data_IF_446946799326
#
_entry.id   IF_446946799326
#
_cell.length_a   1.000
_cell.length_b   1.000
_cell.length_c   1.000
_cell.angle_alpha   90.00
_cell.angle_beta   90.00
_cell.angle_gamma   90.00
#
_symmetry.space_group_name_H-M   'P 1'
#
loop_
_entity.id
_entity.type
_entity.pdbx_description
1 polymer ?
#
# COMPACT_ATOMS: atom_id res chain seq x y z
N UNK A 1 7.28 9.27 -20.37
CA UNK A 1 8.25 9.34 -19.39
C UNK A 1 8.93 8.07 -19.35
N UNK A 2 9.94 8.04 -18.88
CA UNK A 2 10.53 6.31 -18.27
C UNK A 2 10.28 6.57 -16.68
N UNK A 3 10.69 5.45 -16.26
CA UNK A 3 10.62 5.14 -15.06
C UNK A 3 12.31 5.81 -14.56
N UNK A 4 12.38 6.91 -13.43
CA UNK A 4 13.80 7.80 -13.27
C UNK A 4 14.24 7.08 -11.87
N UNK A 5 13.57 5.48 -11.76
CA UNK A 5 14.20 5.03 -10.59
C UNK A 5 13.64 3.54 -10.72
N UNK A 6 14.42 2.53 -10.16
CA UNK A 6 14.59 1.45 -10.20
C UNK A 6 14.67 0.88 -8.46
N UNK A 7 13.42 0.82 -7.99
CA UNK A 7 13.22 0.68 -6.60
C UNK A 7 13.74 -0.73 -6.45
N UNK A 8 14.53 -1.04 -4.95
CA UNK A 8 14.95 -2.33 -4.55
C UNK A 8 13.82 -2.73 -3.79
N UNK A 9 13.16 -1.83 -3.22
CA UNK A 9 12.12 -2.39 -2.26
C UNK A 9 11.35 -1.33 -2.22
N UNK A 10 10.08 -1.61 -1.72
CA UNK A 10 8.81 -0.31 -1.79
C UNK A 10 8.24 -1.28 -0.17
N UNK A 11 7.85 0.13 0.52
CA UNK A 11 6.86 -0.14 1.82
C UNK A 11 5.84 0.81 1.60
N UNK A 12 4.69 0.37 2.45
CA UNK A 12 3.69 0.77 2.71
C UNK A 12 3.10 1.30 3.78
N UNK A 13 2.59 2.60 4.26
CA UNK A 13 2.39 2.66 5.54
C UNK A 13 0.93 2.73 5.24
N UNK A 14 0.14 2.95 6.38
CA UNK A 14 -1.48 3.11 7.01
C UNK A 14 -1.24 4.08 7.87
N UNK A 15 -0.44 5.63 7.31
CA UNK A 15 -0.40 6.68 8.21
C UNK A 15 -2.02 7.92 7.90
N UNK A 16 -2.60 7.35 7.17
CA UNK A 16 -4.05 8.51 7.52
C UNK A 16 -4.88 8.07 8.29
N UNK A 17 -5.32 8.44 9.34
CA UNK A 17 -5.88 8.33 10.13
C UNK A 17 -7.65 8.35 9.70
N UNK A 18 -8.40 9.65 8.82
CA UNK A 18 -9.44 8.89 8.73
C UNK A 18 -9.64 8.17 7.49
N UNK A 19 -8.69 7.55 6.63
CA UNK A 19 -8.65 5.95 5.90
C UNK A 19 -8.88 5.16 6.88
N UNK A 20 -7.71 5.03 8.04
CA UNK A 20 -7.78 3.96 8.79
C UNK A 20 -9.32 3.61 9.59
N UNK A 21 -9.67 4.83 10.22
CA UNK A 21 -11.14 4.83 10.75
C UNK A 21 -12.08 4.04 9.71
N UNK A 22 -12.53 5.01 8.81
CA UNK A 22 -13.51 4.76 7.74
C UNK A 22 -13.01 3.24 7.13
N UNK A 23 -12.09 2.20 6.87
CA UNK A 23 -11.96 1.27 6.64
C UNK A 23 -12.14 0.68 7.85
N UNK A 24 -11.58 0.68 9.28
CA UNK A 24 -12.01 0.06 10.28
C UNK A 24 -13.25 -0.32 10.69
N UNK A 25 -14.61 1.07 10.58
CA UNK A 25 -15.55 0.90 10.38
C UNK A 25 -16.56 0.19 9.62
N UNK A 26 -15.65 -0.20 8.21
CA UNK A 26 -16.39 -1.04 7.33
C UNK A 26 -16.22 -2.38 7.68
N UNK A 27 -15.04 -3.21 8.58
CA UNK A 27 -14.82 -4.11 8.86
C UNK A 27 -15.54 -4.34 10.39
N UNK A 28 -15.11 -3.47 11.54
CA UNK A 28 -15.23 -3.40 13.03
C UNK A 28 -15.97 -2.75 13.49
N UNK A 29 -16.75 -1.81 12.41
CA UNK A 29 -18.21 -1.31 13.19
C UNK A 29 -17.22 0.39 13.76
N UNK A 30 -18.17 1.03 14.09
CA UNK A 30 -17.83 2.43 14.59
C UNK A 30 -16.68 2.33 16.29
N UNK A 31 -17.02 1.52 16.56
CA UNK A 31 -16.80 1.29 18.26
C UNK A 31 -15.39 1.04 18.04
N UNK A 32 -15.38 0.30 17.28
CA UNK A 32 -13.53 -0.92 17.15
C UNK A 32 -13.06 -0.08 15.89
N UNK A 33 -13.49 0.73 15.50
CA UNK A 33 -12.76 1.47 14.01
C UNK A 33 -11.19 1.09 13.92
N UNK A 34 -10.50 1.55 14.97
CA UNK A 34 -8.61 1.67 15.10
C UNK A 34 -8.43 0.56 15.53
N UNK A 35 -7.17 -0.57 14.87
CA UNK A 35 -6.54 -1.37 15.65
C UNK A 35 -5.75 -0.79 16.93
N UNK A 36 -5.42 -1.57 18.28
CA UNK A 36 -4.64 -0.90 19.48
C UNK A 36 -3.79 -0.15 18.85
N UNK A 37 -2.66 -0.97 18.00
CA UNK A 37 -1.32 -0.91 17.90
C UNK A 37 -1.40 0.83 17.03
N UNK A 38 -2.55 1.00 15.84
CA UNK A 38 -2.11 1.96 14.73
C UNK A 38 -1.74 3.33 15.76
N UNK A 39 -2.65 4.21 16.82
CA UNK A 39 -1.90 4.93 17.23
C UNK A 39 -0.06 5.03 17.55
N UNK A 40 0.13 4.17 17.79
CA UNK A 40 1.50 3.94 18.51
C UNK A 40 2.37 3.46 17.65
N UNK A 41 2.47 3.17 16.63
CA UNK A 41 3.64 3.16 15.55
C UNK A 41 3.03 3.41 14.28
N UNK A 42 3.64 3.64 13.44
CA UNK A 42 3.25 3.55 11.70
C UNK A 42 2.92 2.13 11.62
N UNK A 43 1.84 1.86 11.14
CA UNK A 43 1.57 0.37 11.12
C UNK A 43 1.58 0.34 8.86
N UNK A 44 2.71 -0.36 9.10
CA UNK A 44 3.24 -0.75 7.47
C UNK A 44 3.38 -2.29 7.28
N UNK A 45 3.67 -2.27 5.83
CA UNK A 45 4.24 -3.71 5.04
C UNK A 45 4.88 -3.70 4.00
N UNK A 46 5.60 -4.31 3.88
CA UNK A 46 6.41 -5.11 2.30
C UNK A 46 5.20 -4.64 1.08
N UNK A 47 5.43 -3.48 0.35
CA UNK A 47 4.80 -4.03 -1.07
C UNK A 47 6.21 -4.78 -2.40
N UNK A 48 4.96 -4.40 -3.56
CA UNK A 48 5.69 -5.27 -4.42
C UNK A 48 6.42 -3.70 -5.47
N UNK A 49 7.53 -3.93 -5.06
CA UNK A 49 8.73 -3.46 -5.89
C UNK A 49 8.38 -3.28 -7.52
N UNK A 50 8.79 -4.51 -7.92
CA UNK A 50 8.65 -5.05 -9.16
C UNK A 50 7.15 -4.25 -10.12
N UNK A 51 6.45 -4.17 -9.65
CA UNK A 51 4.86 -3.69 -10.14
C UNK A 51 4.76 -2.36 -10.08
N UNK A 52 6.02 -1.35 -10.06
CA UNK A 52 6.07 -0.06 -9.84
C UNK A 52 6.18 0.40 -11.02
N UNK A 53 5.52 1.01 -11.48
CA UNK A 53 5.58 1.44 -13.28
C UNK A 53 5.02 3.09 -13.34
N UNK A 54 5.56 3.80 -14.32
CA UNK A 54 5.35 4.63 -14.53
C UNK A 54 3.77 5.17 -14.68
N UNK A 55 3.64 7.01 -14.71
CA UNK A 55 2.01 7.28 -15.03
C UNK A 55 2.01 7.18 -16.64
N UNK A 56 1.16 6.80 -16.95
CA UNK A 56 0.57 6.25 -17.81
C UNK A 56 0.43 5.05 -18.46
N UNK A 57 1.51 4.47 -17.82
CA UNK A 57 1.40 2.31 -18.20
C UNK A 57 -0.15 1.97 -17.89
N UNK A 58 -0.69 1.41 -18.97
CA UNK A 58 -2.23 0.91 -18.80
C UNK A 58 -1.59 -0.40 -17.83
N UNK A 59 -2.89 -0.25 -16.84
CA UNK A 59 -3.07 -1.30 -15.69
C UNK A 59 -3.91 -2.29 -16.20
N UNK A 60 -4.29 -3.76 -16.44
CA UNK A 60 -4.84 -4.81 -16.23
C UNK A 60 -5.66 -5.57 -14.97
N UNK A 61 -6.57 -5.33 -14.88
CA UNK A 61 -7.01 -5.25 -13.84
C UNK A 61 -7.02 -6.52 -13.30
N UNK A 62 -6.22 -7.20 -11.77
CA UNK A 62 -5.98 -8.50 -11.91
C UNK A 62 -7.07 -9.70 -11.43
N UNK A 63 -6.82 -10.90 -11.81
CA UNK A 63 -7.62 -11.73 -11.99
C UNK A 63 -7.20 -12.58 -10.48
N UNK A 64 -8.55 -12.74 -9.60
CA UNK A 64 -8.32 -13.34 -8.66
C UNK A 64 -9.30 -14.55 -8.43
N UNK A 65 -8.93 -15.48 -7.17
CA UNK A 65 -10.11 -16.78 -7.09
C UNK A 65 -10.55 -16.17 -6.05
N UNK A 66 -12.08 -15.73 -5.89
CA UNK A 66 -12.78 -14.91 -4.74
C UNK A 66 -13.13 -16.76 -4.00
N UNK A 67 -12.68 -16.52 -3.15
CA UNK A 67 -12.60 -17.33 -1.84
C UNK A 67 -13.29 -18.98 -2.40
N UNK A 68 -13.81 -19.61 -1.27
CA UNK A 68 -14.56 -21.27 -1.77
C UNK A 68 -15.91 -20.99 -2.02
N UNK A 69 -16.01 -20.16 -2.93
CA UNK A 69 -17.27 -20.42 -4.05
C UNK A 69 -17.27 -21.44 -5.18
N UNK A 70 -17.93 -22.51 -4.87
CA UNK A 70 -17.97 -24.11 -5.96
C UNK A 70 -17.62 -23.28 -7.38
N UNK A 71 -18.00 -22.22 -7.73
CA UNK A 71 -18.22 -22.01 -9.18
C UNK A 71 -17.18 -21.08 -9.52
N UNK A 72 -17.06 -21.38 -10.85
CA UNK A 72 -15.33 -21.17 -11.87
C UNK A 72 -15.37 -19.47 -11.97
N UNK A 73 -15.24 -18.56 -11.11
CA UNK A 73 -15.63 -17.22 -11.36
C UNK A 73 -14.25 -16.77 -11.52
N UNK A 74 -13.31 -16.58 -12.38
CA UNK A 74 -11.84 -15.68 -13.23
C UNK A 74 -12.45 -14.50 -13.18
N UNK A 75 -14.29 -13.88 -13.67
CA UNK A 75 -14.22 -12.90 -14.12
C UNK A 75 -14.74 -11.83 -13.50
N UNK A 76 -15.36 -12.35 -12.29
CA UNK A 76 -15.47 -11.24 -11.11
C UNK A 76 -14.14 -10.41 -10.35
N UNK A 77 -12.95 -10.68 -10.60
CA UNK A 77 -12.03 -10.29 -10.09
C UNK A 77 -11.76 -8.67 -10.53
N UNK A 78 -12.57 -8.10 -11.50
CA UNK A 78 -12.03 -7.06 -11.86
C UNK A 78 -12.77 -5.95 -11.87
N UNK A 79 -13.98 -6.54 -10.88
CA UNK A 79 -15.26 -5.23 -10.51
C UNK A 79 -14.69 -4.85 -9.69
N UNK A 80 -14.03 -4.72 -8.39
CA UNK A 80 -13.70 -3.59 -7.65
C UNK A 80 -11.93 -3.47 -7.56
N UNK A 81 -11.60 -2.70 -8.68
CA UNK A 81 -10.44 -2.10 -9.26
C UNK A 81 -10.89 -0.42 -7.58
N UNK A 82 -9.62 -0.22 -7.09
CA UNK A 82 -9.84 0.72 -6.50
C UNK A 82 -8.39 1.65 -6.54
N UNK A 83 -8.32 3.19 -6.84
CA UNK A 83 -7.77 3.83 -6.50
C UNK A 83 -7.12 4.02 -5.15
N UNK A 84 -5.52 4.69 -4.60
CA UNK A 84 -5.30 4.34 -3.35
C UNK A 84 -4.24 5.64 -3.85
N UNK A 85 -4.62 6.91 -3.47
CA UNK A 85 -3.78 7.67 -3.55
C UNK A 85 -3.43 8.04 -2.78
N UNK A 86 -1.63 8.32 -2.53
CA UNK A 86 -0.62 8.20 -1.69
C UNK A 86 0.56 9.27 -1.88
N UNK A 87 1.38 10.24 -1.06
CA UNK A 87 2.69 10.34 -1.18
C UNK A 87 4.01 9.15 -1.15
N UNK A 88 4.77 9.83 -1.31
CA UNK A 88 5.78 8.82 -1.56
C UNK A 88 6.88 9.31 -1.41
N UNK A 89 7.75 8.90 -0.38
CA UNK A 89 8.85 9.30 -0.30
C UNK A 89 10.04 8.48 -1.12
N UNK A 90 11.16 9.39 -1.69
CA UNK A 90 11.96 8.39 -2.56
C UNK A 90 13.43 8.49 -1.19
N UNK A 91 14.11 7.83 -1.07
CA UNK A 91 15.15 6.86 -0.34
C UNK A 91 16.51 6.84 -0.89
N UNK A 92 17.46 7.47 -1.44
CA UNK A 92 18.59 7.24 -2.04
C UNK A 92 19.95 7.27 -1.23
N UNK A 93 20.10 7.73 -0.12
CA UNK A 93 20.94 7.38 0.54
C UNK A 93 21.35 5.99 1.43
N UNK A 94 22.10 4.88 1.36
CA UNK A 94 22.15 3.83 2.00
C UNK A 94 22.50 3.65 3.09
N UNK A 95 21.91 2.58 4.22
CA UNK A 95 21.95 2.21 5.52
C UNK A 95 22.86 1.06 5.24
N UNK A 96 22.78 1.02 6.47
CA UNK A 96 23.89 0.19 7.47
C UNK A 96 22.78 -0.98 8.01
N UNK A 97 22.79 -2.33 7.57
CA UNK A 97 21.96 -3.49 8.70
C UNK A 97 22.17 -3.10 9.29
N UNK A 98 21.26 -3.28 10.54
CA UNK A 98 21.68 -3.39 12.30
C UNK A 98 21.83 -2.13 12.58
N UNK A 99 22.24 -0.90 11.70
CA UNK A 99 22.28 0.32 12.82
C UNK A 99 20.79 1.55 12.27
N UNK A 100 20.25 1.95 13.47
CA UNK A 100 18.65 2.58 13.18
C UNK A 100 18.97 3.81 12.84
N UNK A 101 18.34 4.55 12.08
CA UNK A 101 18.13 5.88 11.94
C UNK A 101 17.46 6.72 12.63
N UNK A 102 17.57 8.09 13.52
CA UNK A 102 17.20 8.82 14.80
C UNK A 102 15.77 9.62 14.09
N UNK A 103 15.07 9.82 14.48
CA UNK A 103 13.89 11.07 14.11
C UNK A 103 14.73 12.02 13.99
N UNK A 104 15.56 12.44 14.57
CA UNK A 104 16.11 13.80 14.06
C UNK A 104 16.99 14.38 12.63
N UNK A 105 17.75 13.04 12.61
CA UNK A 105 18.19 12.54 11.37
C UNK A 105 17.60 11.94 10.14
N UNK A 106 16.32 11.59 10.29
CA UNK A 106 15.44 10.79 9.19
C UNK A 106 14.93 11.41 7.80
N UNK A 107 14.79 13.07 7.81
CA UNK A 107 14.64 13.97 7.08
C UNK A 107 15.74 13.68 5.95
N UNK A 108 16.92 13.58 6.27
CA UNK A 108 18.04 14.18 5.78
C UNK A 108 18.35 12.80 4.62
N UNK A 109 17.27 11.21 4.43
CA UNK A 109 17.36 10.32 3.68
C UNK A 109 16.61 10.22 2.74
N UNK A 110 15.99 11.54 3.16
CA UNK A 110 14.67 11.58 1.84
C UNK A 110 15.27 12.08 0.73
N UNK A 111 15.37 12.41 -0.42
CA UNK A 111 15.87 12.41 -1.61
C UNK A 111 14.74 13.41 -1.98
N UNK A 112 13.43 12.49 -2.31
CA UNK A 112 12.14 13.81 -2.39
C UNK A 112 10.76 12.61 -3.02
N UNK A 113 9.99 13.56 -3.41
CA UNK A 113 8.36 12.75 -3.14
C UNK A 113 8.19 12.43 -4.58
N UNK A 114 7.21 11.42 -5.00
CA UNK A 114 6.15 11.92 -5.75
C UNK A 114 4.76 10.79 -5.49
N UNK A 115 3.78 11.48 -6.94
CA UNK A 115 2.33 10.91 -6.67
C UNK A 115 2.36 9.31 -6.71
N UNK A 116 2.02 8.80 -6.21
CA UNK A 116 1.47 7.32 -6.32
C UNK A 116 0.02 7.18 -5.91
N UNK A 117 -0.15 6.38 -6.85
CA UNK A 117 -1.92 5.66 -7.14
C UNK A 117 -1.20 4.06 -7.00
N UNK A 118 -1.78 3.99 -5.43
CA UNK A 118 -1.21 2.15 -5.09
C UNK A 118 -3.04 1.32 -5.47
N UNK A 119 -2.93 0.73 -6.73
CA UNK A 119 -3.75 0.33 -7.42
C UNK A 119 -4.21 -0.83 -5.60
N UNK A 120 -5.63 -0.96 -6.21
CA UNK A 120 -6.24 -2.72 -4.78
C UNK A 120 -7.58 -2.64 -5.74
N UNK A 121 -7.23 -4.18 -5.92
CA UNK A 121 -8.40 -5.03 -5.99
C UNK A 121 -9.22 -5.36 -4.87
N UNK A 122 -10.17 -4.55 -4.13
CA UNK A 122 -10.63 -4.82 -3.17
C UNK A 122 -11.43 -6.38 -2.86
N UNK A 123 -11.42 -7.32 -3.67
CA UNK A 123 -12.49 -8.49 -4.10
C UNK A 123 -11.40 -9.69 -3.54
N UNK A 124 -10.27 -9.09 -3.81
CA UNK A 124 -8.82 -9.91 -3.67
C UNK A 124 -8.25 -10.23 -2.30
N UNK A 125 -8.53 -8.96 -1.70
CA UNK A 125 -8.08 -8.96 -0.03
C UNK A 125 -9.59 -9.23 1.30
N UNK A 126 -10.25 -9.30 0.85
CA UNK A 126 -11.39 -9.86 1.45
C UNK A 126 -11.61 -11.35 2.45
N UNK A 127 -10.65 -12.09 1.83
CA UNK A 127 -10.76 -13.46 2.11
C UNK A 127 -8.91 -13.41 3.16
N UNK A 128 -8.64 -12.65 3.09
CA UNK A 128 -7.35 -12.63 3.95
C UNK A 128 -7.18 -11.88 5.15
N UNK A 129 -8.53 -11.33 5.72
CA UNK A 129 -8.39 -10.61 7.07
C UNK A 129 -9.40 -11.44 7.53
#
# INVERSE_FOLDING_TARGET
>A
MTVIFDPGDYTRFLSSLEHATNVGIMFRGKDNALMPNWKYLPVGYHGRASSIVVSGTPIKGPMAKLGQMTVNLLNLSRKLMDLNWKWHFLLETPTKLGEPISIETAQDYIFGMVLMNDWSGKNCFKFIL
#
